data_IF_697003430265
#
_entry.id   IF_697003430265
#
_cell.length_a   1.000
_cell.length_b   1.000
_cell.length_c   1.000
_cell.angle_alpha   90.00
_cell.angle_beta   90.00
_cell.angle_gamma   90.00
#
_symmetry.space_group_name_H-M   'P 1'
#
loop_
_entity.id
_entity.type
_entity.pdbx_description
1 polymer ?
#
# COMPACT_ATOMS: atom_id res chain seq x y z
N UNK A 1 -1.86 11.11 3.59
CA UNK A 1 -3.01 11.81 4.59
C UNK A 1 -4.00 12.35 3.59
N UNK A 2 -3.82 12.83 2.64
CA UNK A 2 -4.76 13.48 1.25
C UNK A 2 -5.75 12.47 0.50
N UNK A 3 -4.94 12.10 0.48
CA UNK A 3 -5.20 10.75 -0.58
C UNK A 3 -6.03 8.95 0.03
N UNK A 4 -5.86 9.31 1.33
CA UNK A 4 -5.92 8.10 2.28
C UNK A 4 -7.61 8.42 2.37
N UNK A 5 -8.50 9.06 2.00
CA UNK A 5 -9.34 9.80 2.26
C UNK A 5 -9.96 9.00 0.89
N UNK A 6 -9.50 8.65 0.07
CA UNK A 6 -10.58 8.80 -1.59
C UNK A 6 -9.58 6.92 -1.94
N UNK A 7 -8.70 6.62 -1.43
CA UNK A 7 -7.84 5.58 -1.79
C UNK A 7 -7.79 4.37 -0.60
N UNK A 8 -7.52 3.39 -0.78
CA UNK A 8 -6.89 2.59 0.08
C UNK A 8 -5.26 2.96 0.69
N UNK A 9 -4.91 2.92 1.46
CA UNK A 9 -3.76 3.42 1.94
C UNK A 9 -2.87 2.13 1.50
N UNK A 10 -2.91 1.22 1.89
CA UNK A 10 -2.78 -0.69 1.34
C UNK A 10 -2.28 -0.19 -0.51
N UNK A 11 -3.57 0.25 -1.24
CA UNK A 11 -3.10 0.38 -1.99
C UNK A 11 -2.32 1.25 -3.19
N UNK A 12 -2.35 2.06 -2.22
CA UNK A 12 -1.17 3.21 -2.94
C UNK A 12 0.05 2.79 -3.10
N UNK A 13 0.58 2.24 -1.70
CA UNK A 13 1.35 1.49 -1.09
C UNK A 13 2.17 0.21 -2.30
N UNK A 14 0.95 -0.74 -2.61
CA UNK A 14 1.03 -1.30 -4.13
C UNK A 14 1.53 -0.79 -5.09
N UNK A 15 1.57 0.14 -5.33
CA UNK A 15 2.23 1.39 -6.20
C UNK A 15 3.81 1.54 -6.14
N UNK A 16 4.08 2.46 -5.16
CA UNK A 16 5.06 2.41 -4.25
C UNK A 16 6.01 1.10 -4.76
N UNK A 17 5.31 0.15 -4.22
CA UNK A 17 6.27 -1.45 -4.42
C UNK A 17 6.39 -1.30 -5.97
N UNK A 18 6.24 -1.13 -7.05
CA UNK A 18 6.29 -1.11 -8.30
C UNK A 18 5.08 -1.67 -9.56
N UNK A 19 3.80 -1.73 -8.56
CA UNK A 19 2.47 -2.14 -9.30
C UNK A 19 2.08 -0.99 -10.15
N UNK A 20 1.76 -1.25 -11.11
CA UNK A 20 1.59 0.07 -11.96
C UNK A 20 0.36 -0.79 -13.31
N UNK A 21 -0.11 1.15 -13.53
CA UNK A 21 -1.10 0.32 -14.61
C UNK A 21 -1.19 1.84 -15.50
N UNK A 22 -0.70 1.94 -16.71
CA UNK A 22 -1.03 3.19 -17.59
C UNK A 22 -2.40 3.65 -17.63
N UNK A 23 -2.60 4.79 -18.25
CA UNK A 23 -3.85 5.23 -18.72
C UNK A 23 -4.38 4.67 -19.90
N UNK A 24 -3.56 4.10 -20.92
CA UNK A 24 -4.00 3.71 -22.30
C UNK A 24 -4.60 2.40 -21.66
N UNK A 25 -3.63 1.59 -20.83
CA UNK A 25 -3.62 0.15 -20.68
C UNK A 25 -5.40 -0.18 -20.04
N UNK A 26 -5.98 0.74 -19.87
CA UNK A 26 -7.76 0.97 -19.30
C UNK A 26 -8.16 0.65 -20.11
N UNK A 27 -8.21 1.03 -21.79
CA UNK A 27 -8.82 0.01 -22.71
C UNK A 27 -8.75 -1.41 -23.33
N UNK A 28 -7.47 -2.23 -22.38
CA UNK A 28 -7.92 -3.49 -22.51
C UNK A 28 -8.56 -4.00 -21.13
N UNK A 29 -9.42 -4.37 -21.20
CA UNK A 29 -9.78 -5.65 -20.03
C UNK A 29 -8.85 -6.67 -19.25
N UNK A 30 -8.16 -7.04 -20.06
CA UNK A 30 -6.94 -8.18 -19.41
C UNK A 30 -6.09 -7.40 -18.92
N UNK A 31 -5.37 -6.77 -19.11
CA UNK A 31 -4.41 -5.68 -18.61
C UNK A 31 -5.14 -4.97 -17.29
N UNK A 32 -6.42 -4.88 -16.99
CA UNK A 32 -6.74 -4.27 -16.14
C UNK A 32 -7.07 -5.37 -14.93
N UNK A 33 -7.21 -6.88 -15.28
CA UNK A 33 -7.79 -7.61 -15.00
C UNK A 33 -6.21 -8.70 -14.00
N UNK A 34 -5.13 -8.20 -14.69
CA UNK A 34 -4.26 -8.71 -13.95
C UNK A 34 -3.80 -7.65 -13.09
N UNK A 35 -3.62 -6.50 -13.37
CA UNK A 35 -3.43 -5.62 -12.41
C UNK A 35 -4.21 -5.76 -11.19
N UNK A 36 -5.56 -5.80 -11.27
CA UNK A 36 -6.53 -6.18 -10.27
C UNK A 36 -6.12 -7.57 -9.11
N UNK A 37 -5.79 -8.18 -10.13
CA UNK A 37 -5.37 -9.89 -9.42
C UNK A 37 -4.31 -9.52 -8.29
N UNK A 38 -2.95 -8.75 -9.31
CA UNK A 38 -1.99 -8.54 -8.50
C UNK A 38 -2.40 -7.57 -7.44
N UNK A 39 -2.80 -6.96 -7.59
CA UNK A 39 -3.47 -5.85 -6.50
C UNK A 39 -3.93 -6.29 -5.29
N UNK A 40 -4.79 -7.42 -5.73
CA UNK A 40 -6.01 -8.21 -4.52
C UNK A 40 -5.10 -9.03 -4.00
N UNK A 41 -4.20 -9.83 -4.48
CA UNK A 41 -2.91 -10.87 -3.91
C UNK A 41 -2.17 -10.14 -2.65
N UNK A 42 -1.24 -8.53 -3.44
CA UNK A 42 -0.64 -7.77 -2.32
C UNK A 42 -1.24 -7.39 -1.14
N UNK A 43 -2.83 -7.23 -1.53
CA UNK A 43 -3.45 -6.84 -0.65
C UNK A 43 -3.67 -7.87 0.60
N UNK A 44 -3.93 -8.99 0.46
CA UNK A 44 -4.24 -9.59 1.16
C UNK A 44 -2.95 -10.13 1.95
N UNK A 45 -1.71 -10.29 1.50
CA UNK A 45 -0.72 -10.41 2.48
C UNK A 45 -0.68 -9.64 3.42
N UNK A 46 -1.13 -8.38 4.58
CA UNK A 46 -1.05 -7.91 5.09
C UNK A 46 -2.24 -7.60 5.90
N UNK A 47 -3.14 -8.52 6.34
CA UNK A 47 -4.46 -7.97 6.51
C UNK A 47 -4.75 -8.54 8.02
N UNK A 48 -5.33 -7.62 8.95
CA UNK A 48 -6.21 -8.06 10.36
C UNK A 48 -7.08 -8.98 10.13
N UNK A 49 -7.20 -9.63 11.32
CA UNK A 49 -8.01 -11.28 11.47
C UNK A 49 -9.65 -10.41 11.44
N UNK A 50 -10.38 -11.23 10.21
CA UNK A 50 -11.54 -10.47 9.87
C UNK A 50 -11.78 -9.76 8.92
N UNK A 51 -10.67 -8.68 8.06
CA UNK A 51 -10.79 -8.41 7.20
C UNK A 51 -10.32 -8.79 6.03
N UNK A 52 -11.02 -8.52 4.86
CA UNK A 52 -10.79 -8.71 3.39
C UNK A 52 -10.86 -8.08 2.48
N UNK A 53 -9.19 -7.65 1.70
CA UNK A 53 -9.54 -6.97 0.68
C UNK A 53 -9.90 -8.21 -0.88
N UNK A 54 -11.20 -7.34 -1.81
CA UNK A 54 -11.55 -7.50 -2.75
C UNK A 54 -11.40 -6.92 -4.14
N UNK A 55 -10.23 -6.78 -4.98
CA UNK A 55 -10.10 -6.28 -6.22
C UNK A 55 -10.98 -6.65 -7.33
N UNK A 56 -12.23 -6.04 -8.23
CA UNK A 56 -12.78 -6.03 -9.11
C UNK A 56 -12.51 -4.98 -10.54
N UNK A 57 -12.99 -6.09 -11.65
CA UNK A 57 -12.78 -4.97 -12.44
C UNK A 57 -13.91 -4.68 -13.15
N UNK A 58 -14.84 -3.13 -13.11
CA UNK A 58 -15.62 -2.53 -14.13
C UNK A 58 -15.64 -1.91 -14.86
N UNK A 59 -16.36 -2.15 -15.91
CA UNK A 59 -16.44 -1.04 -17.36
C UNK A 59 -16.91 0.36 -17.04
N UNK A 60 -16.36 1.28 -17.55
CA UNK A 60 -17.57 2.71 -17.66
C UNK A 60 -18.35 2.95 -19.13
N UNK A 61 -19.60 2.97 -18.42
CA UNK A 61 -20.45 2.74 -19.69
C UNK A 61 -20.36 3.54 -20.70
N UNK A 62 -20.30 5.06 -20.28
CA UNK A 62 -19.94 6.14 -21.80
C UNK A 62 -18.92 6.38 -22.47
N UNK A 63 -17.77 5.91 -21.68
CA UNK A 63 -16.41 6.07 -22.21
C UNK A 63 -15.76 4.97 -22.67
N UNK A 64 -16.45 3.68 -22.14
CA UNK A 64 -16.00 2.10 -22.43
C UNK A 64 -14.49 1.19 -22.40
N UNK A 65 -13.93 2.13 -21.28
CA UNK A 65 -12.69 1.80 -20.73
C UNK A 65 -12.46 0.79 -18.92
N UNK A 66 -12.09 0.25 -18.88
CA UNK A 66 -11.71 -0.50 -17.39
C UNK A 66 -10.92 0.15 -16.20
N UNK A 67 -11.80 -0.42 -15.25
CA UNK A 67 -11.01 0.19 -13.86
C UNK A 67 -11.31 -1.06 -13.17
N UNK A 68 -9.73 -0.71 -11.80
CA UNK A 68 -9.98 -1.39 -10.92
C UNK A 68 -11.05 -0.59 -9.65
N UNK A 69 -11.42 -1.61 -9.18
CA UNK A 69 -12.13 -1.32 -7.73
C UNK A 69 -11.85 -2.05 -6.61
N UNK A 70 -11.32 -1.19 -5.56
CA UNK A 70 -10.43 -1.73 -4.33
C UNK A 70 -11.61 -1.86 -3.08
N UNK A 71 -12.22 -3.12 -3.01
CA UNK A 71 -13.59 -3.45 -1.86
C UNK A 71 -12.43 -3.73 -0.48
N UNK A 72 -12.55 -3.41 0.54
CA UNK A 72 -12.47 -3.85 2.05
C UNK A 72 -13.78 -4.30 2.78
N UNK A 73 -13.45 -5.44 3.45
CA UNK A 73 -14.56 -5.42 4.20
C UNK A 73 -13.86 -5.99 5.79
N UNK A 74 -14.56 -4.76 7.02
CA UNK A 74 -13.53 -4.87 8.07
C UNK A 74 -14.96 -4.30 9.15
N UNK A 75 -14.91 -5.47 10.10
CA UNK A 75 -15.85 -5.42 10.72
C UNK A 75 -17.21 -5.06 10.60
N UNK A 76 -17.36 -5.71 9.68
CA UNK A 76 -18.68 -5.95 8.63
C UNK A 76 -19.67 -4.86 8.33
N UNK A 77 -18.11 -3.70 8.16
CA UNK A 77 -18.45 -2.44 7.03
C UNK A 77 -17.41 -2.81 5.59
N UNK A 78 -18.43 -2.93 4.77
CA UNK A 78 -17.74 -2.55 3.57
C UNK A 78 -17.20 -1.34 2.64
N UNK A 79 -16.28 -1.30 2.63
CA UNK A 79 -15.82 0.28 1.96
C UNK A 79 -15.28 0.18 0.34
N UNK A 80 -15.79 0.87 -0.20
CA UNK A 80 -14.77 0.27 -1.73
C UNK A 80 -14.70 1.99 -2.38
N UNK A 81 -13.35 1.92 -3.15
CA UNK A 81 -12.65 2.81 -4.26
C UNK A 81 -12.66 2.65 -5.47
N UNK A 82 -13.13 3.18 -6.30
CA UNK A 82 -12.63 3.41 -7.99
C UNK A 82 -11.63 3.67 -8.24
N UNK A 83 -11.03 3.48 -9.08
CA UNK A 83 -9.65 3.88 -9.63
C UNK A 83 -9.95 4.39 -11.03
N UNK A 84 -10.46 5.27 -11.59
CA UNK A 84 -10.55 5.88 -13.01
C UNK A 84 -9.60 6.15 -13.47
N UNK A 85 -9.82 6.47 -14.22
CA UNK A 85 -8.61 6.82 -15.88
C UNK A 85 -8.26 8.52 -15.16
N UNK A 86 -8.89 9.29 -14.54
CA UNK A 86 -8.60 10.49 -13.86
C UNK A 86 -7.28 9.97 -12.35
N UNK A 87 -7.47 9.04 -12.10
CA UNK A 87 -6.36 8.76 -10.72
C UNK A 87 -5.14 8.36 -11.70
N UNK A 88 -5.15 6.88 -12.63
CA UNK A 88 -3.82 7.19 -13.16
C UNK A 88 -3.49 8.13 -14.14
N UNK A 89 -4.41 8.80 -14.55
CA UNK A 89 -3.47 10.25 -15.24
C UNK A 89 -3.23 11.85 -14.17
N UNK A 90 -3.90 11.27 -12.78
CA UNK A 90 -3.18 12.29 -12.32
C UNK A 90 -1.70 12.31 -11.87
N UNK A 91 -1.16 13.85 -11.12
CA UNK A 91 0.50 14.09 -11.08
C UNK A 91 0.52 13.31 -9.38
N UNK A 92 -0.87 12.76 -8.47
CA UNK A 92 -0.71 12.01 -7.71
C UNK A 92 0.25 11.06 -7.54
N UNK A 93 -0.59 10.21 -8.74
CA UNK A 93 -0.11 8.58 -9.06
C UNK A 93 1.25 8.29 -9.73
N UNK A 94 1.49 9.85 -10.59
CA UNK A 94 2.65 9.62 -10.98
C UNK A 94 4.00 10.15 -10.05
N UNK A 95 3.53 11.03 -9.29
CA UNK A 95 4.75 11.00 -8.12
C UNK A 95 4.48 9.76 -6.98
N UNK A 96 4.06 8.83 -7.04
CA UNK A 96 3.68 7.80 -6.39
C UNK A 96 4.59 6.82 -7.01
N UNK A 97 4.23 6.40 -8.22
CA UNK A 97 4.98 6.04 -8.94
C UNK A 97 6.57 6.17 -9.19
N UNK A 98 7.03 7.21 -9.62
CA UNK A 98 8.25 8.18 -9.08
C UNK A 98 9.49 7.73 -7.84
N UNK A 99 8.30 7.80 -6.99
CA UNK A 99 9.19 7.30 -5.56
C UNK A 99 9.84 6.31 -5.46
N UNK A 100 8.01 5.16 -6.43
CA UNK A 100 8.75 3.66 -6.30
C UNK A 100 9.86 3.38 -7.00
N UNK A 101 9.79 4.09 -8.16
CA UNK A 101 10.86 3.80 -8.74
C UNK A 101 12.16 4.07 -8.37
N UNK A 102 12.47 5.52 -7.26
CA UNK A 102 13.40 5.95 -6.21
C UNK A 102 14.23 4.92 -5.54
N UNK A 103 12.88 5.03 -5.00
CA UNK A 103 12.78 3.49 -3.41
C UNK A 103 13.34 2.40 -3.82
N UNK A 104 13.24 1.68 -5.07
CA UNK A 104 13.32 0.03 -5.60
C UNK A 104 14.65 0.00 -5.96
N UNK A 105 15.47 1.48 -6.09
CA UNK A 105 16.38 1.66 -7.06
C UNK A 105 17.48 1.92 -5.56
N UNK A 106 16.98 2.02 -4.91
CA UNK A 106 18.12 2.26 -3.69
C UNK A 106 18.70 1.06 -3.02
N UNK A 107 18.44 -0.24 -3.40
CA UNK A 107 18.79 -1.43 -2.38
C UNK A 107 19.23 -2.37 -3.79
N UNK A 108 20.63 -2.94 -4.09
CA UNK A 108 20.94 -3.68 -5.20
C UNK A 108 20.87 -4.83 -4.66
N UNK A 109 21.05 -5.92 -5.73
CA UNK A 109 21.17 -6.93 -5.29
C UNK A 109 22.00 -7.34 -4.26
N UNK A 110 21.76 -7.99 -3.36
CA UNK A 110 22.81 -8.47 -1.66
C UNK A 110 22.58 -7.39 -0.76
N UNK A 111 21.81 -6.08 -1.06
CA UNK A 111 21.67 -5.03 -0.11
C UNK A 111 20.42 -5.70 1.09
N UNK A 112 20.62 -5.35 2.20
CA UNK A 112 20.54 -5.61 3.36
C UNK A 112 20.09 -4.34 4.45
N UNK A 113 19.14 -4.71 5.29
CA UNK A 113 18.88 -3.67 6.48
C UNK A 113 19.94 -4.53 7.67
N UNK A 114 20.56 -3.73 8.22
CA UNK A 114 21.40 -4.10 9.52
C UNK A 114 20.89 -2.88 10.81
N UNK A 115 20.68 -3.61 12.05
CA UNK A 115 20.61 -2.49 13.55
C UNK A 115 21.36 -3.57 14.25
N UNK A 116 22.64 -3.01 14.61
CA UNK A 116 23.38 -3.83 15.72
C UNK A 116 24.05 -4.86 15.26
N UNK A 117 23.69 -6.49 15.38
CA UNK A 117 24.26 -7.39 15.21
C UNK A 117 23.11 -8.04 13.91
N UNK A 118 21.69 -7.74 13.75
CA UNK A 118 21.09 -8.24 13.56
C UNK A 118 20.67 -7.69 12.18
N UNK A 119 20.42 -8.57 11.14
CA UNK A 119 20.31 -8.50 9.74
C UNK A 119 19.23 -8.47 9.21
N UNK A 120 18.61 -8.15 7.97
CA UNK A 120 17.14 -8.87 6.85
C UNK A 120 17.71 -8.30 5.73
N UNK A 121 18.07 -9.28 4.81
CA UNK A 121 18.17 -8.97 3.50
C UNK A 121 16.75 -9.19 3.12
N UNK A 122 16.33 -7.94 2.72
CA UNK A 122 15.65 -7.73 1.42
C UNK A 122 15.94 -6.51 0.93
N UNK A 123 14.87 -6.81 -0.63
CA UNK A 123 14.93 -5.28 -1.72
C UNK A 123 13.93 -4.98 -1.08
N UNK A 124 13.03 -4.89 -0.50
CA UNK A 124 11.49 -3.78 -0.64
C UNK A 124 12.08 -2.95 0.60
N UNK A 125 11.97 -1.82 0.07
CA UNK A 125 12.45 -0.77 1.11
C UNK A 125 11.46 -0.64 2.00
N UNK A 126 9.97 -0.51 2.21
CA UNK A 126 8.82 -0.34 2.88
C UNK A 126 8.71 -1.37 4.06
N UNK A 127 9.53 -2.81 3.61
CA UNK A 127 9.83 -3.56 4.73
C UNK A 127 10.81 -3.78 5.28
N UNK A 128 12.09 -2.97 4.40
CA UNK A 128 13.05 -2.98 5.90
C UNK A 128 12.96 -2.07 6.62
N UNK A 129 12.13 -0.48 6.16
CA UNK A 129 11.98 0.28 7.13
C UNK A 129 11.19 0.21 8.45
N UNK A 130 10.03 -0.87 8.06
CA UNK A 130 8.96 -1.30 8.60
C UNK A 130 9.80 -2.43 10.05
N UNK A 131 10.32 -2.58 9.20
CA UNK A 131 11.59 -4.47 10.32
C UNK A 131 13.01 -3.16 11.54
N UNK A 132 13.15 -2.23 10.81
CA UNK A 132 14.01 -0.83 11.32
C UNK A 132 12.96 -0.30 12.55
N UNK A 133 12.30 -0.04 12.46
CA UNK A 133 11.29 0.30 13.26
C UNK A 133 11.06 -0.78 14.17
N UNK A 134 10.43 -1.51 14.02
CA UNK A 134 9.86 -2.66 15.20
C UNK A 134 11.48 -2.91 15.61
N UNK A 135 12.35 -3.38 15.12
CA UNK A 135 13.63 -2.92 16.24
C UNK A 135 14.04 -2.22 17.21
N UNK A 136 13.29 -1.03 16.61
CA UNK A 136 13.74 0.72 17.00
C UNK A 136 12.90 0.17 18.83
N UNK A 137 11.49 -0.70 18.54
CA UNK A 137 10.25 -0.12 19.57
C UNK A 137 10.83 -1.43 20.63
N UNK A 138 11.72 -2.80 20.40
CA UNK A 138 12.28 -3.79 21.00
C UNK A 138 13.67 -3.06 22.27
N UNK A 139 12.53 -2.95 23.63
CA UNK A 139 13.71 -2.41 25.00
C UNK A 139 13.19 -0.87 25.34
N UNK A 140 11.70 -0.48 24.40
CA UNK A 140 10.93 0.53 25.19
C UNK A 140 10.26 0.36 25.52
N UNK A 141 9.62 0.66 26.86
CA UNK A 141 8.20 0.70 27.44
C UNK A 141 7.93 2.41 27.02
N UNK A 142 5.56 2.10 26.77
CA UNK A 142 5.99 3.96 26.26
C UNK A 142 4.79 3.64 27.17
N UNK A 143 5.45 4.68 28.22
CA UNK A 143 4.04 5.15 29.25
C UNK A 143 3.16 5.98 28.99
N UNK A 144 2.15 6.51 28.42
CA UNK A 144 1.43 7.49 28.46
C UNK A 144 0.68 7.60 29.69
N UNK A 145 1.29 8.90 30.17
CA UNK A 145 0.56 9.37 31.07
C UNK A 145 -0.73 10.68 30.84
N UNK A 146 -1.56 10.10 31.21
CA UNK A 146 -2.93 10.67 30.96
C UNK A 146 -3.65 11.31 32.44
N UNK A 147 -2.83 11.92 33.62
CA UNK A 147 -3.32 12.51 34.73
C UNK A 147 -2.28 12.54 35.93
N UNK A 148 -2.80 13.26 36.33
CA UNK A 148 -1.56 13.96 37.46
C UNK A 148 -1.43 13.34 38.71
N UNK A 149 -1.87 11.52 38.58
CA UNK A 149 -1.66 10.83 39.75
C UNK A 149 -0.83 9.70 39.83
N UNK A 150 -0.12 9.45 38.68
CA UNK A 150 -0.05 8.59 37.70
C UNK A 150 1.94 8.29 38.29
N UNK A 151 1.97 9.22 38.75
CA UNK A 151 3.48 9.31 39.46
C UNK A 151 3.71 8.79 40.75
N UNK A 152 4.75 7.82 41.22
CA UNK A 152 4.87 7.40 42.86
C UNK A 152 6.11 9.12 43.35
N UNK A 153 5.11 9.42 44.32
CA UNK A 153 6.19 10.71 45.18
C UNK A 153 7.66 10.18 45.70
#
# INVERSE_FOLDING_TARGET
>A
DRLSRRYSPSALWAIVDGLRLSPEQLEDEAAVTDFAERLSERLQANLAQGERYTVTVRRAPEQGYYYPVVRLLAHGVETEHDYQRDFFASGEYRSLAELGDELNSLIDEGGYFQRGDKTLETRNFSEGLAWLMAEARKGYSIQRYKGLGEMNP
#
